data_IF_468435424364
#
_entry.id   IF_468435424364
#
_cell.length_a   1.000
_cell.length_b   1.000
_cell.length_c   1.000
_cell.angle_alpha   90.00
_cell.angle_beta   90.00
_cell.angle_gamma   90.00
#
_symmetry.space_group_name_H-M   'P 1'
#
loop_
_entity.id
_entity.type
_entity.pdbx_description
1 polymer ?
#
# COMPACT_ATOMS: atom_id res chain seq x y z
N UNK A 1 0.99 -17.85 7.55
CA UNK A 1 1.17 -16.57 7.97
C UNK A 1 0.51 -15.75 7.26
N UNK A 2 -1.19 -15.41 7.55
CA UNK A 2 -1.99 -14.87 7.19
C UNK A 2 -1.66 -12.90 7.02
N UNK A 3 -2.00 -12.78 6.25
CA UNK A 3 -1.61 -10.77 5.63
C UNK A 3 -3.29 -10.02 5.45
N UNK A 4 -3.52 -9.17 6.66
CA UNK A 4 -4.85 -8.74 6.24
C UNK A 4 -4.40 -7.22 5.51
N UNK A 5 -5.13 -7.14 4.65
CA UNK A 5 -4.98 -5.94 3.69
C UNK A 5 -6.51 -4.58 4.31
N UNK A 6 -5.71 -3.70 4.72
CA UNK A 6 -6.90 -2.55 4.95
C UNK A 6 -6.74 -1.40 4.01
N UNK A 7 -7.56 -1.24 3.31
CA UNK A 7 -8.20 -0.53 1.84
C UNK A 7 -8.76 0.98 2.41
N UNK A 8 -8.28 1.45 2.16
CA UNK A 8 -8.40 3.15 3.02
C UNK A 8 -8.81 3.88 2.04
N UNK A 9 -10.16 4.69 1.38
CA UNK A 9 -10.13 5.69 0.92
C UNK A 9 -10.60 5.51 -0.80
N UNK A 10 -11.23 6.23 -1.60
CA UNK A 10 -11.37 5.53 -3.03
C UNK A 10 -10.27 4.81 -3.28
N UNK A 11 -8.96 5.68 -3.41
CA UNK A 11 -7.67 4.88 -4.06
C UNK A 11 -7.46 3.58 -3.86
N UNK A 12 -7.66 3.41 -2.48
CA UNK A 12 -7.16 2.03 -1.71
C UNK A 12 -7.71 1.39 -2.36
N UNK A 13 -9.36 1.72 -2.09
CA UNK A 13 -10.39 0.58 -2.33
C UNK A 13 -10.43 -0.36 -4.22
N UNK A 14 -10.06 1.04 -4.93
CA UNK A 14 -9.82 0.63 -6.41
C UNK A 14 -8.32 -0.14 -6.44
N UNK A 15 -7.74 0.30 -5.95
CA UNK A 15 -6.23 -0.34 -6.11
C UNK A 15 -6.13 -1.70 -5.48
N UNK A 16 -6.70 -2.03 -4.19
CA UNK A 16 -7.20 -3.04 -3.55
C UNK A 16 -7.86 -4.10 -4.07
N UNK A 17 -8.89 -3.76 -4.66
CA UNK A 17 -9.22 -4.43 -5.76
C UNK A 17 -8.50 -5.33 -7.06
N UNK A 18 -7.91 -4.33 -7.88
CA UNK A 18 -6.74 -4.98 -8.71
C UNK A 18 -6.18 -5.57 -8.04
N UNK A 19 -5.80 -5.54 -6.72
CA UNK A 19 -4.38 -6.33 -6.19
C UNK A 19 -4.96 -7.72 -5.69
N UNK A 20 -6.10 -7.90 -5.36
CA UNK A 20 -6.69 -8.82 -5.08
C UNK A 20 -6.83 -9.79 -6.23
N UNK A 21 -7.61 -9.25 -7.47
CA UNK A 21 -8.00 -9.97 -8.98
C UNK A 21 -6.58 -10.50 -9.36
N UNK A 22 -5.57 -9.42 -9.13
CA UNK A 22 -4.08 -10.07 -9.91
C UNK A 22 -3.39 -11.52 -8.34
N UNK A 23 -3.56 -11.54 -7.22
CA UNK A 23 -3.24 -12.41 -6.85
C UNK A 23 -4.41 -13.70 -6.77
N UNK A 24 -5.67 -12.97 -7.02
CA UNK A 24 -6.31 -14.76 -7.28
C UNK A 24 -6.18 -14.66 -8.61
N UNK A 25 -5.63 -14.81 -9.78
CA UNK A 25 -5.24 -15.10 -10.88
C UNK A 25 -4.39 -15.55 -11.12
N UNK A 26 -3.34 -14.96 -9.76
CA UNK A 26 -2.28 -15.68 -9.93
C UNK A 26 -2.03 -17.17 -9.35
N UNK A 27 -2.72 -17.17 -7.98
CA UNK A 27 -3.02 -18.12 -7.20
C UNK A 27 -3.72 -19.48 -8.14
N UNK A 28 -4.56 -19.06 -9.00
CA UNK A 28 -5.64 -20.08 -9.64
C UNK A 28 -4.42 -20.44 -11.17
N UNK A 29 -3.37 -19.73 -11.18
CA UNK A 29 -2.70 -20.17 -12.65
C UNK A 29 -2.17 -21.85 -12.47
N UNK A 30 -1.79 -22.45 -13.63
CA UNK A 30 -1.36 -23.62 -13.85
C UNK A 30 -0.59 -23.48 -14.67
N UNK A 31 -0.02 -21.79 -14.89
CA UNK A 31 0.99 -21.63 -15.90
C UNK A 31 2.98 -21.84 -15.21
N UNK A 32 3.67 -22.00 -15.94
CA UNK A 32 5.07 -22.35 -15.32
C UNK A 32 5.99 -23.42 -15.70
N UNK A 33 7.15 -23.62 -15.00
CA UNK A 33 7.86 -24.82 -15.13
C UNK A 33 8.29 -25.50 -14.01
N UNK A 34 7.19 -25.16 -13.18
CA UNK A 34 7.39 -25.76 -11.17
C UNK A 34 6.43 -27.07 -11.73
N UNK A 35 7.13 -27.93 -11.04
CA UNK A 35 6.15 -29.27 -10.23
C UNK A 35 4.72 -29.26 -10.34
N UNK A 36 4.00 -30.24 -10.46
CA UNK A 36 2.45 -29.67 -10.32
C UNK A 36 2.08 -29.82 -8.34
N UNK A 37 3.43 -30.65 -7.31
CA UNK A 37 3.38 -30.56 -6.35
C UNK A 37 3.97 -29.42 -5.83
N UNK A 38 4.83 -28.69 -6.33
CA UNK A 38 5.30 -27.44 -6.05
C UNK A 38 4.38 -26.02 -6.27
N UNK A 39 3.43 -25.98 -7.53
CA UNK A 39 2.08 -25.61 -7.71
C UNK A 39 1.25 -25.58 -6.99
N UNK A 40 1.29 -27.12 -6.17
CA UNK A 40 -0.13 -26.96 -5.04
C UNK A 40 0.49 -26.10 -3.98
N UNK A 41 1.65 -26.47 -3.31
CA UNK A 41 2.82 -25.89 -2.24
C UNK A 41 2.16 -24.47 -2.24
N UNK A 42 2.40 -23.96 -3.36
CA UNK A 42 2.35 -22.19 -3.57
C UNK A 42 0.77 -22.03 -3.77
N UNK A 43 0.04 -22.59 -4.01
CA UNK A 43 -1.43 -21.95 -4.04
C UNK A 43 -2.11 -22.39 -2.78
N UNK A 44 -1.65 -23.12 -2.04
CA UNK A 44 -2.10 -23.29 -0.50
C UNK A 44 -1.33 -22.30 0.43
N UNK A 45 -0.07 -21.51 0.16
CA UNK A 45 0.54 -20.44 0.76
C UNK A 45 -0.13 -19.35 0.59
N UNK A 46 -0.50 -19.35 -0.99
CA UNK A 46 -1.24 -17.76 -1.74
C UNK A 46 -2.52 -17.63 -0.75
N UNK A 47 -3.25 -18.70 -0.85
CA UNK A 47 -4.65 -18.67 -0.33
C UNK A 47 -4.54 -18.49 1.40
N UNK A 48 -3.50 -19.17 2.04
CA UNK A 48 -3.61 -18.81 3.44
C UNK A 48 -3.56 -17.46 4.06
N UNK A 49 -2.50 -17.25 2.63
CA UNK A 49 -1.96 -16.11 3.19
C UNK A 49 -3.17 -14.65 2.29
N UNK A 50 -4.01 -14.47 1.71
CA UNK A 50 -5.07 -13.59 1.21
C UNK A 50 -5.88 -13.62 1.48
N UNK A 51 -6.43 -15.28 1.33
CA UNK A 51 -8.13 -15.50 1.63
C UNK A 51 -8.14 -16.56 2.60
N UNK A 52 -9.67 -16.90 2.42
CA UNK A 52 -10.24 -17.65 3.89
C UNK A 52 -11.30 -18.52 2.92
N UNK A 53 -11.04 -19.58 3.23
CA UNK A 53 -11.93 -20.95 2.18
C UNK A 53 -13.61 -20.80 3.21
N UNK A 54 -14.55 -20.72 2.52
CA UNK A 54 -15.82 -20.73 2.63
C UNK A 54 -16.09 -21.84 2.25
N UNK A 55 -17.77 -22.15 2.50
CA UNK A 55 -18.51 -23.65 2.04
C UNK A 55 -19.19 -23.84 0.53
N UNK A 56 -18.49 -22.67 0.16
CA UNK A 56 -19.45 -22.25 -1.08
C UNK A 56 -18.31 -22.66 -2.06
N UNK A 57 -16.85 -22.68 -2.10
CA UNK A 57 -15.94 -23.26 -2.95
C UNK A 57 -15.54 -21.73 -3.31
N UNK A 58 -15.96 -20.46 -3.04
CA UNK A 58 -15.22 -19.04 -3.48
C UNK A 58 -14.84 -18.72 -2.25
N UNK A 59 -13.26 -18.47 -3.04
CA UNK A 59 -12.31 -17.77 -1.81
C UNK A 59 -12.92 -16.04 -1.64
N UNK A 60 -12.62 -16.14 0.33
CA UNK A 60 -13.19 -14.52 0.41
C UNK A 60 -11.90 -14.29 0.68
N UNK A 61 -11.55 -12.90 0.48
CA UNK A 61 -10.54 -11.74 0.61
C UNK A 61 -10.19 -11.52 1.90
N UNK A 62 -8.93 -11.80 2.71
CA UNK A 62 -8.56 -11.10 3.64
C UNK A 62 -8.10 -9.77 3.54
N UNK A 63 -9.52 -8.88 3.73
CA UNK A 63 -9.41 -7.58 3.33
C UNK A 63 -10.48 -6.67 4.21
N UNK A 64 -10.27 -5.59 4.58
CA UNK A 64 -11.03 -4.77 5.43
C UNK A 64 -11.17 -3.27 4.59
N UNK A 65 -12.33 -2.86 3.75
CA UNK A 65 -12.69 -1.86 3.28
C UNK A 65 -13.17 -0.45 3.78
N UNK A 66 -12.36 0.43 3.87
CA UNK A 66 -12.90 1.71 4.87
C UNK A 66 -12.82 2.92 3.98
N UNK A 67 -14.11 3.67 3.76
CA UNK A 67 -14.32 4.55 2.63
C UNK A 67 -15.28 5.30 3.65
N UNK A 68 -15.37 6.71 3.39
CA UNK A 68 -16.26 7.86 4.24
C UNK A 68 -17.51 7.64 3.33
N UNK A 69 -17.31 6.83 2.04
CA UNK A 69 -18.57 6.93 0.56
C UNK A 69 -18.99 5.79 0.26
N UNK A 70 -20.37 5.49 0.05
CA UNK A 70 -20.60 3.92 -0.18
C UNK A 70 -20.25 3.68 -1.32
N UNK A 71 -20.19 4.74 -2.42
CA UNK A 71 -20.59 4.41 -4.08
C UNK A 71 -19.00 3.16 -4.76
N UNK A 72 -18.07 3.94 -4.21
CA UNK A 72 -16.72 3.32 -4.33
C UNK A 72 -16.79 1.77 -4.06
N UNK A 73 -17.08 1.98 -2.78
CA UNK A 73 -16.96 0.19 -2.25
C UNK A 73 -18.15 -0.87 -2.24
N UNK A 74 -19.56 -0.10 -2.97
CA UNK A 74 -20.64 -0.75 -3.50
C UNK A 74 -20.30 -1.14 -4.98
N UNK A 75 -19.88 -0.29 -5.41
CA UNK A 75 -18.95 -0.88 -7.11
C UNK A 75 -17.93 -1.64 -6.93
N UNK A 76 -16.91 -1.93 -5.90
CA UNK A 76 -15.90 -2.84 -5.79
C UNK A 76 -16.92 -4.34 -5.53
N UNK A 77 -17.17 -4.02 -4.24
CA UNK A 77 -17.81 -5.32 -4.17
C UNK A 77 -18.64 -6.35 -5.04
N UNK A 78 -19.69 -5.36 -5.79
CA UNK A 78 -19.88 -5.84 -7.27
C UNK A 78 -19.45 -6.44 -8.16
N UNK A 79 -18.42 -5.63 -8.55
CA UNK A 79 -17.42 -5.62 -9.47
C UNK A 79 -16.64 -7.67 -9.14
N UNK A 80 -16.45 -7.53 -7.51
CA UNK A 80 -15.70 -8.87 -7.24
C UNK A 80 -16.48 -10.12 -7.20
N UNK A 81 -17.75 -9.82 -6.58
CA UNK A 81 -18.38 -10.91 -6.55
C UNK A 81 -19.37 -11.32 -7.98
N UNK A 82 -19.41 -10.61 -9.29
CA UNK A 82 -19.73 -10.82 -10.57
C UNK A 82 -18.55 -11.43 -11.32
N UNK A 83 -17.58 -11.04 -11.15
CA UNK A 83 -16.28 -11.78 -11.47
C UNK A 83 -16.40 -13.48 -11.04
N UNK A 84 -16.94 -14.13 -10.05
CA UNK A 84 -16.72 -15.36 -9.70
C UNK A 84 -15.63 -15.87 -9.18
N UNK A 85 -14.22 -15.20 -9.43
CA UNK A 85 -13.36 -16.09 -9.03
C UNK A 85 -13.05 -15.99 -7.60
N UNK A 86 -13.29 -14.65 -7.16
CA UNK A 86 -13.60 -14.28 -5.37
C UNK A 86 -14.61 -13.56 -5.26
N UNK A 87 -14.74 -13.20 -3.89
CA UNK A 87 -15.27 -11.78 -2.92
C UNK A 87 -14.95 -11.31 -1.91
N UNK A 88 -15.63 -10.34 -2.12
CA UNK A 88 -15.47 -10.06 -0.37
C UNK A 88 -15.92 -10.15 0.90
N UNK A 89 -15.34 -10.42 2.26
CA UNK A 89 -16.71 -10.76 3.38
C UNK A 89 -17.63 -9.53 3.20
N UNK A 90 -18.98 -10.57 3.60
CA UNK A 90 -20.23 -9.39 3.71
C UNK A 90 -20.36 -8.34 4.41
N UNK A 91 -18.86 -8.29 5.67
CA UNK A 91 -19.10 -7.54 6.77
C UNK A 91 -17.90 -6.80 7.11
N UNK A 92 -17.21 -7.10 5.86
CA UNK A 92 -15.50 -6.31 5.61
C UNK A 92 -15.35 -5.20 4.91
N UNK A 93 -16.34 -4.64 5.37
CA UNK A 93 -16.85 -2.90 5.03
C UNK A 93 -17.29 -1.93 5.97
N UNK A 94 -16.35 -0.40 5.69
CA UNK A 94 -16.90 0.53 6.61
C UNK A 94 -17.51 1.60 5.79
N UNK A 95 -18.42 1.98 5.36
CA UNK A 95 -19.06 3.30 4.78
C UNK A 95 -20.11 4.12 5.63
N UNK A 96 -20.21 5.27 5.70
CA UNK A 96 -20.58 6.57 5.67
C UNK A 96 -21.38 7.24 4.79
N UNK A 97 -22.04 8.50 4.85
CA UNK A 97 -22.63 9.45 3.56
C UNK A 97 -22.04 10.54 3.53
N UNK A 98 -21.08 11.15 3.95
CA UNK A 98 -20.11 12.46 4.01
C UNK A 98 -18.60 12.26 4.23
N UNK A 99 -18.18 12.29 3.19
CA UNK A 99 -16.96 12.01 2.58
C UNK A 99 -16.10 13.14 3.23
N UNK A 100 -14.71 13.13 3.39
CA UNK A 100 -13.24 14.18 4.48
C UNK A 100 -13.48 15.08 3.47
N UNK A 101 -13.80 15.34 2.20
CA UNK A 101 -13.26 16.88 1.60
C UNK A 101 -12.26 16.98 1.26
N UNK A 102 -11.37 16.11 1.01
CA UNK A 102 -10.09 16.20 0.87
C UNK A 102 -9.29 16.77 2.02
N UNK A 103 -10.17 17.01 3.21
CA UNK A 103 -9.25 17.15 4.14
C UNK A 103 -8.65 16.50 5.18
N UNK A 104 -7.23 16.24 5.32
CA UNK A 104 -6.93 15.54 6.28
C UNK A 104 -7.48 15.81 7.49
N UNK A 105 -7.22 16.81 8.27
CA UNK A 105 -7.91 16.98 9.33
C UNK A 105 -8.87 16.28 9.59
N UNK A 106 -9.91 17.07 8.98
CA UNK A 106 -11.01 16.06 9.28
C UNK A 106 -11.24 14.49 9.08
N UNK A 107 -10.40 13.99 8.08
CA UNK A 107 -10.55 12.80 8.17
C UNK A 107 -9.72 12.27 9.44
N UNK A 108 -8.60 12.63 10.16
CA UNK A 108 -8.01 12.33 11.10
C UNK A 108 -8.20 12.60 12.39
N UNK A 109 -9.04 14.15 12.58
CA UNK A 109 -9.70 14.46 14.11
C UNK A 109 -11.03 14.19 14.28
N UNK A 110 -11.79 14.64 13.62
CA UNK A 110 -13.21 14.18 13.18
C UNK A 110 -13.68 12.82 13.21
N UNK A 111 -13.15 12.45 11.57
CA UNK A 111 -13.92 10.73 11.35
C UNK A 111 -12.85 9.26 12.03
N UNK A 112 -12.06 9.82 12.22
CA UNK A 112 -11.07 8.69 12.92
C UNK A 112 -11.76 8.68 14.38
N UNK A 113 -11.59 9.32 15.22
CA UNK A 113 -12.09 9.15 16.50
C UNK A 113 -13.32 9.00 16.59
N UNK A 114 -14.14 9.46 15.77
CA UNK A 114 -16.30 8.94 15.38
C UNK A 114 -16.02 7.50 15.03
N UNK A 115 -15.28 6.90 14.19
CA UNK A 115 -15.53 5.64 14.05
C UNK A 115 -14.32 4.51 14.04
N UNK A 116 -13.52 5.08 15.33
CA UNK A 116 -12.79 4.14 15.39
C UNK A 116 -13.25 2.83 16.25
N UNK A 117 -13.78 2.69 17.08
CA UNK A 117 -14.54 1.30 17.69
C UNK A 117 -14.77 0.47 16.38
N UNK A 118 -15.96 1.48 15.40
CA UNK A 118 -16.53 0.55 14.00
C UNK A 118 -15.31 -0.42 13.18
N UNK A 119 -14.13 0.49 12.68
CA UNK A 119 -13.08 -0.08 12.11
C UNK A 119 -12.38 -1.22 12.44
N UNK A 120 -11.77 -0.55 14.01
CA UNK A 120 -11.16 -1.53 14.47
C UNK A 120 -11.62 -2.47 14.81
N UNK A 121 -12.81 -2.80 15.12
CA UNK A 121 -13.90 -4.03 15.02
C UNK A 121 -14.17 -4.64 14.16
N UNK A 122 -13.89 -4.21 12.82
CA UNK A 122 -13.65 -4.94 11.42
C UNK A 122 -12.82 -5.65 11.26
N UNK A 123 -11.44 -5.04 11.80
CA UNK A 123 -10.14 -5.39 11.89
C UNK A 123 -9.90 -6.68 12.58
N UNK A 124 -10.01 -6.18 13.90
CA UNK A 124 -10.40 -7.38 15.00
C UNK A 124 -11.18 -8.68 14.65
N UNK A 125 -12.12 -8.83 13.54
CA UNK A 125 -12.92 -9.75 13.27
C UNK A 125 -12.42 -10.65 12.11
N UNK A 126 -11.44 -9.71 11.30
CA UNK A 126 -10.86 -10.55 10.22
C UNK A 126 -8.88 -11.25 10.65
N UNK A 127 -8.41 -10.53 11.71
CA UNK A 127 -8.02 -11.51 12.40
C UNK A 127 -8.09 -12.60 13.54
N UNK A 128 -9.17 -12.24 13.87
CA UNK A 128 -9.66 -13.73 14.26
C UNK A 128 -9.91 -14.62 13.68
N UNK A 129 -10.06 -14.32 12.50
CA UNK A 129 -10.44 -15.78 11.20
C UNK A 129 -8.61 -15.89 10.76
N UNK A 130 -7.65 -15.71 11.21
CA UNK A 130 -6.07 -15.88 10.81
C UNK A 130 -5.84 -16.68 12.06
N UNK A 131 -5.00 -17.91 12.05
CA UNK A 131 -4.57 -19.15 12.24
C UNK A 131 -3.21 -18.47 13.01
N UNK A 132 -2.49 -17.76 12.03
CA UNK A 132 -1.42 -16.94 12.28
C UNK A 132 -1.21 -15.64 11.62
N UNK A 133 -1.72 -14.69 12.26
CA UNK A 133 -1.46 -13.17 11.96
C UNK A 133 0.01 -12.88 11.28
N UNK A 134 0.68 -12.61 10.34
CA UNK A 134 2.15 -12.35 9.75
C UNK A 134 2.10 -10.53 9.70
N UNK A 135 0.91 -9.98 9.43
CA UNK A 135 1.36 -8.72 9.53
C UNK A 135 -0.17 -7.82 8.66
N UNK A 136 -0.05 -6.21 8.44
CA UNK A 136 -1.33 -5.63 7.85
C UNK A 136 -0.41 -5.31 6.81
N UNK A 137 -1.36 -5.18 6.08
CA UNK A 137 -1.13 -4.23 4.49
C UNK A 137 -1.80 -3.37 4.07
N UNK A 138 -1.45 -2.16 4.44
CA UNK A 138 -2.44 -0.74 4.16
C UNK A 138 -2.51 -0.28 2.46
N UNK A 139 -3.28 0.30 2.67
CA UNK A 139 -3.48 0.54 0.80
C UNK A 139 -3.94 2.02 1.10
N UNK A 140 -3.50 2.96 0.64
CA UNK A 140 -3.62 4.39 0.72
C UNK A 140 -3.09 5.41 -0.47
N UNK A 141 -3.91 6.66 -0.23
CA UNK A 141 -3.25 7.69 -1.26
C UNK A 141 -3.05 8.48 -0.24
N UNK A 142 -2.34 9.54 -0.47
CA UNK A 142 -1.80 10.80 -0.08
C UNK A 142 -2.30 12.13 0.05
N UNK A 143 -3.53 11.98 -1.27
CA UNK A 143 -3.89 13.35 -1.67
C UNK A 143 -5.19 13.54 -0.90
N UNK A 144 -6.18 12.26 -0.85
CA UNK A 144 -7.09 12.67 -0.78
C UNK A 144 -7.81 12.36 0.98
N UNK A 145 -8.46 13.35 1.61
CA UNK A 145 -8.62 13.18 3.16
C UNK A 145 -8.90 11.70 3.87
N UNK A 146 -10.12 11.04 3.33
CA UNK A 146 -9.84 9.42 4.07
C UNK A 146 -8.81 8.83 3.10
N UNK A 147 -8.26 8.63 2.58
CA UNK A 147 -7.07 7.84 2.36
C UNK A 147 -5.69 8.32 3.39
N UNK A 148 -5.53 9.61 3.65
CA UNK A 148 -4.77 9.96 3.91
C UNK A 148 -4.79 10.49 5.49
N UNK A 149 -6.11 11.24 5.93
CA UNK A 149 -6.22 11.41 7.33
C UNK A 149 -6.91 10.36 7.97
N UNK A 150 -7.83 9.89 7.78
CA UNK A 150 -8.68 8.49 8.63
C UNK A 150 -7.41 7.35 8.54
N UNK A 151 -6.98 7.26 6.99
CA UNK A 151 -5.57 6.24 7.19
C UNK A 151 -4.54 6.22 7.95
N UNK A 152 -3.96 7.48 8.21
CA UNK A 152 -2.96 8.03 9.34
C UNK A 152 -3.44 7.51 10.23
N UNK A 153 -4.58 7.57 10.95
CA UNK A 153 -5.06 7.23 12.18
C UNK A 153 -5.44 6.11 12.48
N UNK A 154 -6.13 5.22 11.28
CA UNK A 154 -6.57 3.74 11.67
C UNK A 154 -5.09 3.30 11.76
N UNK A 155 -3.73 3.27 11.19
CA UNK A 155 -2.93 2.86 11.10
C UNK A 155 -2.19 2.85 12.41
N UNK A 156 -2.39 4.35 13.21
CA UNK A 156 -1.80 4.48 14.28
C UNK A 156 -2.64 3.22 15.13
N UNK A 157 -3.74 3.57 15.15
CA UNK A 157 -4.64 2.21 16.24
C UNK A 157 -4.18 0.99 15.72
N UNK A 158 -4.03 0.87 14.49
CA UNK A 158 -3.39 -0.93 14.46
C UNK A 158 -2.35 -1.44 15.03
N UNK A 159 -1.65 0.17 15.17
CA UNK A 159 -0.22 -0.03 15.85
C UNK A 159 -0.13 -0.02 17.46
N UNK A 160 -1.06 0.60 18.06
CA UNK A 160 -1.65 0.62 19.60
C UNK A 160 -2.34 -1.14 19.42
N UNK A 161 -3.01 -1.27 18.96
CA UNK A 161 -3.32 -2.77 19.23
C UNK A 161 -2.54 -3.66 18.80
N UNK A 162 -2.17 -3.83 17.82
CA UNK A 162 -0.92 -4.94 17.30
C UNK A 162 0.11 -4.80 17.54
N UNK A 163 1.06 -3.96 18.62
CA UNK A 163 2.58 -3.70 18.44
C UNK A 163 3.62 -4.31 17.93
N UNK A 164 3.55 -5.24 17.73
CA UNK A 164 4.47 -7.10 17.65
C UNK A 164 4.02 -7.49 16.15
N UNK A 165 3.03 -6.77 15.75
CA UNK A 165 2.49 -7.15 14.14
C UNK A 165 3.44 -6.21 13.34
N UNK A 166 3.67 -6.73 11.91
CA UNK A 166 4.30 -5.70 10.96
C UNK A 166 3.18 -4.99 10.36
N UNK A 167 3.73 -3.57 9.84
CA UNK A 167 2.91 -3.04 9.70
C UNK A 167 3.20 -2.75 8.09
N UNK A 168 2.93 -2.89 6.85
CA UNK A 168 3.47 -1.98 5.49
C UNK A 168 2.34 -1.29 5.20
N UNK A 169 2.79 -0.33 5.18
CA UNK A 169 1.80 0.53 4.16
C UNK A 169 2.12 1.38 3.07
N UNK A 170 1.15 1.15 1.84
CA UNK A 170 1.47 1.30 0.41
C UNK A 170 0.69 2.59 0.10
N UNK A 171 1.35 3.54 -0.21
CA UNK A 171 1.05 4.79 -0.25
C UNK A 171 1.18 5.31 -1.83
N UNK A 172 -0.02 5.96 -2.64
CA UNK A 172 0.28 6.38 -4.03
C UNK A 172 0.97 8.12 -3.90
N UNK A 173 1.84 8.04 -4.36
CA UNK A 173 2.30 9.69 -4.43
C UNK A 173 1.17 9.96 -5.77
N UNK A 174 1.14 11.72 -4.97
CA UNK A 174 0.20 12.45 -5.92
C UNK A 174 0.52 12.75 -6.83
N UNK A 175 -0.03 12.96 -8.19
CA UNK A 175 0.67 13.58 -9.14
C UNK A 175 0.99 15.36 -9.03
N UNK A 176 2.21 15.61 -9.14
CA UNK A 176 3.40 16.43 -9.46
C UNK A 176 3.04 17.52 -10.09
N UNK A 177 1.68 17.73 -11.13
CA UNK A 177 1.30 18.67 -11.24
C UNK A 177 0.09 19.27 -10.60
N UNK A 178 -0.47 18.48 -9.29
CA UNK A 178 -1.76 18.65 -8.48
C UNK A 178 -3.11 17.71 -9.14
N UNK A 179 -3.27 17.20 -8.27
CA UNK A 179 -4.80 16.83 -8.06
C UNK A 179 -5.61 17.08 -7.53
N UNK A 180 -5.17 17.68 -6.12
CA UNK A 180 -6.64 18.93 -5.04
C UNK A 180 -4.87 19.83 -4.66
N UNK A 181 -5.65 21.08 -4.49
CA UNK A 181 -5.34 22.22 -3.91
C UNK A 181 -4.40 22.02 -2.52
N UNK A 182 -4.19 21.15 -2.01
CA UNK A 182 -4.20 21.27 -0.42
C UNK A 182 -3.64 19.28 -0.13
N UNK A 183 -3.19 19.21 -1.56
CA UNK A 183 -2.26 17.56 -1.46
C UNK A 183 -1.17 17.44 -0.50
N UNK A 184 -0.67 19.05 -0.97
CA UNK A 184 1.16 19.06 -0.10
C UNK A 184 0.97 19.17 1.60
N UNK A 185 -0.14 19.15 1.87
CA UNK A 185 -0.33 19.22 3.46
C UNK A 185 -0.97 17.70 4.18
N UNK A 186 -1.95 17.55 3.11
CA UNK A 186 -2.20 16.20 3.43
C UNK A 186 -1.13 15.12 3.71
N UNK A 187 -0.15 15.33 2.00
CA UNK A 187 0.98 14.36 2.23
C UNK A 187 2.02 14.13 3.30
N UNK A 188 2.38 15.51 3.51
CA UNK A 188 3.06 16.02 4.98
C UNK A 188 2.57 15.39 6.28
N UNK A 189 1.36 15.73 6.27
CA UNK A 189 0.50 14.87 7.40
C UNK A 189 0.53 13.55 7.99
N UNK A 190 0.72 13.12 6.37
CA UNK A 190 0.34 11.30 6.34
C UNK A 190 1.68 10.70 6.50
N UNK A 191 2.62 11.74 5.76
CA UNK A 191 4.35 10.77 6.17
C UNK A 191 4.71 11.06 7.39
N UNK A 192 4.25 12.40 8.34
CA UNK A 192 4.70 12.11 9.27
C UNK A 192 4.15 11.24 10.53
N UNK A 193 2.98 11.04 9.96
CA UNK A 193 2.12 10.45 11.19
C UNK A 193 2.76 8.50 11.02
N UNK A 194 2.74 8.40 9.78
CA UNK A 194 3.00 6.86 8.72
C UNK A 194 4.53 6.46 9.50
N UNK A 195 5.42 7.37 8.98
CA UNK A 195 6.86 7.54 9.72
C UNK A 195 6.70 6.89 11.07
N UNK A 196 6.41 7.48 11.82
CA UNK A 196 6.25 7.06 14.01
C UNK A 196 5.41 5.38 13.67
N UNK A 197 4.55 4.99 12.79
CA UNK A 197 3.63 4.05 13.32
C UNK A 197 3.93 2.72 12.37
N UNK A 198 4.62 3.06 11.35
CA UNK A 198 4.45 1.86 10.37
C UNK A 198 6.07 1.40 10.07
N UNK A 199 6.28 -0.03 9.76
CA UNK A 199 7.20 -0.46 9.80
C UNK A 199 8.29 -0.55 8.23
N UNK A 200 7.19 -0.28 7.34
CA UNK A 200 7.74 -0.08 5.56
C UNK A 200 6.45 0.88 5.65
N UNK A 201 7.27 1.76 4.28
CA UNK A 201 6.67 2.45 3.13
C UNK A 201 6.60 1.85 2.15
N UNK A 202 5.93 1.23 1.38
CA UNK A 202 6.45 1.00 0.37
C UNK A 202 5.43 2.50 -1.14
N UNK A 203 6.30 3.02 -1.69
CA UNK A 203 5.64 3.75 -2.27
C UNK A 203 5.48 4.04 -3.90
N UNK A 204 4.61 4.10 -4.30
CA UNK A 204 4.26 4.18 -6.19
C UNK A 204 3.74 5.78 -5.79
N UNK A 205 4.61 6.24 -7.33
CA UNK A 205 4.45 7.82 -7.85
C UNK A 205 3.57 7.45 -9.20
N UNK A 206 1.88 8.12 -9.14
CA UNK A 206 1.10 8.52 -9.96
C UNK A 206 2.11 8.73 -11.45
N UNK A 207 2.90 9.75 -11.58
CA UNK A 207 3.90 10.28 -12.46
C UNK A 207 4.67 8.89 -13.28
N UNK A 208 5.17 8.26 -12.33
CA UNK A 208 5.95 7.05 -13.00
C UNK A 208 5.29 6.37 -13.36
N UNK A 209 4.42 5.44 -12.78
CA UNK A 209 3.06 4.78 -13.40
C UNK A 209 2.17 5.01 -14.53
N UNK A 210 2.08 6.34 -14.83
CA UNK A 210 1.14 6.85 -15.91
C UNK A 210 2.46 7.32 -17.20
N UNK A 211 3.40 7.42 -16.51
CA UNK A 211 4.84 7.36 -17.32
C UNK A 211 4.97 5.96 -18.65
N UNK A 212 4.80 5.11 -17.54
CA UNK A 212 4.63 3.45 -18.06
C UNK A 212 3.40 3.39 -18.90
N UNK A 213 2.19 3.69 -18.34
CA UNK A 213 0.97 3.21 -18.95
C UNK A 213 1.22 3.73 -20.54
N UNK A 214 1.79 5.40 -21.06
CA UNK A 214 1.75 5.99 -22.02
C UNK A 214 2.59 5.42 -22.50
N UNK A 215 4.03 5.34 -22.38
CA UNK A 215 5.52 4.66 -22.74
C UNK A 215 5.12 3.41 -23.56
N UNK A 216 5.18 2.63 -22.32
CA UNK A 216 5.47 1.24 -22.63
C UNK A 216 4.11 -0.10 -23.04
N UNK A 217 3.10 0.75 -22.33
CA UNK A 217 1.53 0.29 -22.74
C UNK A 217 1.17 0.79 -23.95
N UNK A 218 1.32 1.74 -24.48
CA UNK A 218 1.29 2.39 -25.40
C UNK A 218 -0.22 3.25 -25.67
N UNK A 219 -1.00 3.66 -24.08
CA UNK A 219 -2.15 3.84 -24.04
C UNK A 219 -2.26 5.42 -24.42
N UNK A 220 -3.02 5.50 -25.45
CA UNK A 220 -3.66 7.04 -25.88
C UNK A 220 -4.38 7.70 -24.53
N UNK A 221 -5.34 6.68 -23.92
CA UNK A 221 -6.05 7.56 -23.03
C UNK A 221 -6.38 7.27 -22.01
N UNK A 222 -4.92 7.26 -20.99
CA UNK A 222 -4.83 6.68 -19.41
C UNK A 222 -6.02 7.03 -18.68
N UNK A 223 -6.41 5.63 -18.09
CA UNK A 223 -7.78 5.80 -16.52
C UNK A 223 -6.85 5.55 -15.72
N UNK A 224 -7.54 5.81 -14.34
CA UNK A 224 -7.06 5.50 -13.06
C UNK A 224 -6.97 3.86 -12.96
N UNK A 225 -8.35 2.96 -13.90
CA UNK A 225 -8.25 1.90 -13.90
C UNK A 225 -6.48 0.99 -14.56
N UNK A 226 -6.07 1.67 -15.76
CA UNK A 226 -4.76 1.40 -16.47
C UNK A 226 -3.91 1.54 -15.31
N UNK A 227 -3.56 2.30 -14.56
CA UNK A 227 -2.67 2.46 -13.60
C UNK A 227 -2.94 2.11 -12.36
N UNK A 228 -3.99 1.75 -12.23
CA UNK A 228 -4.08 0.35 -10.92
C UNK A 228 -3.63 -0.69 -11.26
N UNK A 229 -4.36 -1.25 -12.55
CA UNK A 229 -3.91 -2.75 -12.99
C UNK A 229 -2.16 -2.68 -12.87
N UNK A 230 -0.96 -1.51 -13.51
CA UNK A 230 0.00 -1.83 -13.14
C UNK A 230 0.87 -1.97 -12.17
N UNK A 231 0.32 -1.47 -10.98
CA UNK A 231 0.21 -1.29 -9.70
C UNK A 231 -0.10 -2.52 -8.71
N UNK A 232 -1.04 -3.13 -9.38
CA UNK A 232 -1.53 -4.15 -9.28
C UNK A 232 -0.41 -5.53 -9.48
N UNK A 233 0.20 -5.70 -10.77
CA UNK A 233 0.99 -6.39 -11.31
C UNK A 233 1.75 -5.95 -10.57
N UNK A 234 2.47 -5.23 -10.51
CA UNK A 234 3.83 -5.07 -10.00
C UNK A 234 3.80 -5.31 -7.76
N UNK A 235 2.79 -5.40 -7.29
CA UNK A 235 2.45 -5.57 -5.88
C UNK A 235 2.22 -7.13 -6.63
N UNK A 236 1.66 -7.54 -7.13
CA UNK A 236 1.46 -8.94 -7.41
C UNK A 236 2.91 -9.89 -7.36
N UNK A 237 3.68 -9.42 -7.98
CA UNK A 237 5.07 -9.95 -8.04
C UNK A 237 5.85 -9.64 -6.71
N UNK A 238 5.69 -9.02 -6.39
CA UNK A 238 6.49 -8.33 -4.85
C UNK A 238 5.64 -9.32 -3.89
N UNK A 239 4.36 -10.55 -3.94
CA UNK A 239 3.69 -10.51 -3.14
C UNK A 239 3.79 -12.34 -2.97
N UNK A 240 4.12 -12.73 -4.31
CA UNK A 240 4.78 -13.69 -4.45
C UNK A 240 5.35 -14.54 -3.75
N UNK A 241 4.91 -15.99 -3.48
CA UNK A 241 5.29 -17.24 -2.10
C UNK A 241 7.24 -17.26 -3.02
N UNK A 242 7.66 -17.73 -1.91
CA UNK A 242 9.39 -17.54 -2.35
C UNK A 242 9.79 -19.06 -1.72
N UNK A 243 8.98 -19.92 -1.27
CA UNK A 243 9.44 -21.25 -0.43
C UNK A 243 9.56 -22.28 -1.78
N UNK A 244 10.39 -22.79 -1.64
CA UNK A 244 10.96 -24.18 -2.22
C UNK A 244 10.50 -25.54 -0.91
N UNK A 245 10.31 -26.63 -1.91
CA UNK A 245 9.56 -27.76 -1.27
C UNK A 245 10.56 -28.02 -0.12
N UNK A 246 11.63 -27.84 0.14
CA UNK A 246 12.74 -28.08 1.35
C UNK A 246 12.62 -27.01 2.67
N UNK A 247 11.64 -26.13 2.90
CA UNK A 247 11.38 -25.24 3.56
C UNK A 247 12.09 -23.92 4.47
N UNK A 248 13.18 -24.04 2.94
CA UNK A 248 13.88 -22.60 3.77
C UNK A 248 13.51 -21.90 2.06
N UNK A 249 13.87 -20.70 2.53
CA UNK A 249 13.63 -19.94 1.63
C UNK A 249 14.69 -19.61 0.83
N UNK A 250 14.88 -19.55 -0.60
CA UNK A 250 15.97 -19.80 -1.34
C UNK A 250 16.66 -18.24 -1.17
N UNK A 251 16.88 -17.88 -0.69
CA UNK A 251 17.31 -15.88 -0.58
C UNK A 251 18.69 -16.43 -1.02
N UNK A 252 19.31 -15.97 -2.48
CA UNK A 252 20.55 -16.51 -2.25
C UNK A 252 21.10 -14.02 -2.78
N UNK A 253 21.90 -14.29 -1.69
CA UNK A 253 22.73 -13.74 -1.35
C UNK A 253 23.64 -13.18 -2.69
N UNK A 254 23.66 -11.72 -3.42
CA UNK A 254 24.07 -11.44 -4.73
C UNK A 254 24.88 -12.49 -5.66
N UNK A 255 23.60 -13.17 -6.44
CA UNK A 255 24.23 -14.40 -7.65
C UNK A 255 24.64 -13.31 -8.77
N UNK A 256 24.33 -12.26 -8.75
CA UNK A 256 24.35 -11.19 -9.94
C UNK A 256 25.53 -10.56 -10.01
N UNK A 257 26.37 -10.65 -10.65
CA UNK A 257 27.63 -10.24 -10.95
C UNK A 257 27.64 -8.43 -10.99
N UNK A 258 26.29 -7.87 -11.61
CA UNK A 258 26.81 -6.09 -11.78
C UNK A 258 26.13 -5.89 -10.46
N UNK A 259 25.63 -6.53 -9.90
CA UNK A 259 24.61 -6.09 -8.29
C UNK A 259 25.88 -6.25 -6.90
N UNK A 260 27.44 -6.72 -7.20
CA UNK A 260 28.09 -6.45 -6.64
C UNK A 260 28.94 -5.21 -6.43
N UNK A 261 29.13 -4.42 -7.41
CA UNK A 261 29.81 -3.14 -7.67
C UNK A 261 29.42 -2.10 -6.00
N UNK A 262 30.65 -2.26 -5.70
CA UNK A 262 30.23 -1.14 -4.43
C UNK A 262 29.83 0.17 -4.71
N UNK A 263 30.03 0.48 -5.61
CA UNK A 263 29.36 1.77 -6.03
C UNK A 263 28.02 2.12 -6.27
N UNK A 264 26.97 1.03 -6.16
CA UNK A 264 26.08 0.61 -5.74
C UNK A 264 25.32 1.05 -4.59
N UNK A 265 26.20 1.16 -4.00
CA UNK A 265 25.45 1.05 -2.46
C UNK A 265 26.70 2.17 -1.46
N UNK A 266 25.83 2.24 -0.21
CA UNK A 266 26.77 3.05 0.80
C UNK A 266 27.67 2.45 1.32
N UNK A 267 28.55 3.40 1.74
CA UNK A 267 29.82 2.82 2.03
C UNK A 267 29.83 1.90 3.22
N UNK A 268 28.48 1.88 4.19
CA UNK A 268 28.96 1.58 4.76
C UNK A 268 27.97 -0.57 5.26
N UNK A 269 27.21 -0.37 3.73
CA UNK A 269 26.54 -1.34 3.56
C UNK A 269 28.02 -2.57 2.61
N UNK A 270 28.01 -3.94 3.12
CA UNK A 270 29.29 -4.86 2.33
C UNK A 270 28.05 -5.34 1.34
N UNK A 271 28.32 -5.51 0.06
CA UNK A 271 27.69 -5.61 -1.32
C UNK A 271 26.66 -7.10 -1.21
N UNK A 272 27.77 -8.26 -0.31
CA UNK A 272 27.12 -9.29 -0.04
C UNK A 272 25.72 -9.24 0.36
N UNK A 273 25.83 -8.31 1.75
CA UNK A 273 24.60 -8.32 2.72
C UNK A 273 23.80 -7.39 1.79
N UNK A 274 23.82 -6.27 0.68
CA UNK A 274 23.12 -5.17 0.25
C UNK A 274 22.16 -6.16 -0.81
N UNK A 275 22.26 -6.73 -1.43
CA UNK A 275 21.23 -7.67 -2.12
C UNK A 275 20.75 -8.92 -2.16
N UNK A 276 19.45 -9.33 -1.95
CA UNK A 276 18.61 -10.16 -1.71
C UNK A 276 18.13 -10.84 -3.10
N UNK A 277 18.39 -11.89 -3.30
CA UNK A 277 17.20 -12.40 -4.53
C UNK A 277 16.55 -13.46 -3.70
N UNK A 278 15.37 -13.25 -4.32
CA UNK A 278 14.50 -14.44 -4.18
C UNK A 278 13.85 -15.02 -5.34
N UNK A 279 13.62 -16.53 -5.32
CA UNK A 279 13.37 -17.06 -6.60
C UNK A 279 11.95 -17.62 -6.43
N UNK A 280 10.98 -17.74 -7.90
CA UNK A 280 10.10 -19.05 -7.90
C UNK A 280 10.21 -19.18 -9.01
N UNK A 281 9.62 -20.55 -9.24
CA UNK A 281 9.76 -21.16 -10.63
C UNK A 281 8.08 -20.96 -11.46
N UNK A 282 7.71 -20.04 -10.84
CA UNK A 282 5.93 -19.60 -11.41
C UNK A 282 6.27 -18.72 -12.38
N UNK A 283 5.02 -19.21 -13.24
CA UNK A 283 5.31 -17.63 -14.64
C UNK A 283 4.06 -16.63 -13.59
N UNK A 284 4.29 -15.81 -13.60
CA UNK A 284 3.21 -14.47 -13.55
C UNK A 284 2.89 -13.99 -14.40
N UNK A 285 1.39 -13.88 -14.23
CA UNK A 285 0.83 -13.26 -15.65
C UNK A 285 0.98 -13.14 -16.70
N UNK A 286 1.41 -14.41 -16.90
CA UNK A 286 1.65 -14.92 -18.61
C UNK A 286 2.80 -15.13 -19.32
N UNK A 287 3.89 -13.81 -18.28
CA UNK A 287 5.30 -14.10 -18.99
C UNK A 287 5.92 -14.91 -18.17
N UNK A 288 6.08 -15.59 -18.82
CA UNK A 288 7.47 -16.97 -18.29
C UNK A 288 8.70 -16.29 -17.04
N UNK A 289 9.45 -15.18 -17.71
CA UNK A 289 10.19 -14.54 -16.87
C UNK A 289 9.38 -12.96 -16.04
N UNK A 290 9.62 -12.68 -14.73
CA UNK A 290 9.42 -11.69 -14.76
C UNK A 290 10.46 -11.35 -13.27
N UNK A 291 10.68 -9.91 -13.22
CA UNK A 291 11.88 -9.52 -12.26
C UNK A 291 11.17 -8.67 -11.83
N UNK A 292 11.24 -8.57 -10.66
CA UNK A 292 10.83 -6.81 -9.15
C UNK A 292 11.73 -6.75 -8.69
N UNK A 293 12.46 -5.54 -8.84
CA UNK A 293 13.50 -5.02 -7.52
C UNK A 293 13.04 -3.63 -6.36
N UNK A 294 12.82 -4.41 -5.87
CA UNK A 294 12.59 -3.69 -4.34
C UNK A 294 13.81 -2.97 -3.70
N UNK A 295 14.06 -1.74 -3.77
CA UNK A 295 14.67 -0.85 -3.28
C UNK A 295 14.53 0.38 -2.14
N UNK A 296 15.76 0.05 -1.30
CA UNK A 296 15.82 1.33 -0.50
C UNK A 296 16.39 2.52 -1.06
N UNK A 297 16.33 3.55 -1.76
CA UNK A 297 17.49 4.49 -2.42
C UNK A 297 16.91 5.72 -1.84
N UNK A 298 18.00 6.77 -1.68
CA UNK A 298 17.93 8.12 -1.96
C UNK A 298 16.72 8.79 -3.45
N UNK A 299 16.16 7.77 -4.12
CA UNK A 299 15.66 8.44 -5.54
C UNK A 299 14.21 9.04 -4.64
N UNK A 300 13.14 8.97 -3.71
CA UNK A 300 12.27 9.73 -2.99
C UNK A 300 12.36 10.78 -2.70
N UNK A 301 14.32 11.48 -2.15
CA UNK A 301 14.63 12.40 -1.80
C UNK A 301 14.16 13.55 -2.49
N UNK A 302 13.85 14.09 -3.33
CA UNK A 302 13.56 15.23 -4.74
C UNK A 302 12.41 15.33 -4.56
N UNK A 303 11.21 14.05 -4.37
CA UNK A 303 10.20 14.59 -4.43
C UNK A 303 8.97 14.72 -3.03
N UNK A 304 10.11 14.28 -2.28
CA UNK A 304 9.61 14.73 -0.58
C UNK A 304 10.01 15.67 -0.74
N UNK A 305 11.68 16.22 -0.58
CA UNK A 305 11.91 18.06 -0.64
C UNK A 305 10.81 18.91 -1.36
N UNK A 306 10.09 18.22 -2.93
CA UNK A 306 9.52 19.36 -3.54
C UNK A 306 7.86 19.35 -2.58
N UNK A 307 7.78 18.42 -2.13
CA UNK A 307 6.44 18.32 -1.53
C UNK A 307 6.17 19.42 -0.09
N UNK A 308 7.58 18.81 0.42
CA UNK A 308 7.85 19.58 2.20
C UNK A 308 7.60 21.19 1.52
N UNK A 309 8.78 21.32 0.58
CA UNK A 309 8.47 22.74 0.42
C UNK A 309 7.19 23.68 -0.40
N UNK A 310 6.47 22.66 -0.93
CA UNK A 310 5.34 23.53 -1.52
C UNK A 310 4.22 23.89 -0.70
N UNK A 311 4.05 22.68 0.43
CA UNK A 311 3.70 22.85 1.54
C UNK A 311 3.71 23.95 2.36
N UNK A 312 5.14 24.13 3.19
CA UNK A 312 5.91 25.20 3.27
C UNK A 312 5.27 26.28 3.09
N UNK A 313 5.76 26.56 1.80
CA UNK A 313 5.31 27.83 1.42
C UNK A 313 3.92 28.06 1.31
N UNK A 314 2.75 27.35 1.09
CA UNK A 314 1.84 27.48 1.40
C UNK A 314 1.26 28.04 3.04
N UNK A 315 1.90 27.09 3.76
CA UNK A 315 1.84 27.34 5.33
C UNK A 315 2.61 29.02 5.84
N UNK A 316 3.50 29.04 5.06
CA UNK A 316 3.87 30.65 5.42
C UNK A 316 3.68 31.82 4.96
N UNK A 317 2.57 31.34 3.60
CA UNK A 317 1.36 32.55 3.32
C UNK A 317 0.02 32.12 3.94
N UNK A 318 -0.06 31.39 5.62
CA UNK A 318 -1.29 30.83 5.76
C UNK A 318 -2.30 30.86 4.30
N UNK A 319 -2.04 30.07 3.66
CA UNK A 319 -2.40 29.44 2.53
C UNK A 319 -3.41 28.06 2.68
N UNK A 320 -4.64 28.40 2.69
CA UNK A 320 -5.63 27.06 3.35
C UNK A 320 -5.70 26.35 5.09
N UNK A 321 -4.75 27.15 5.93
CA UNK A 321 -4.30 26.60 7.05
C UNK A 321 -6.26 26.76 7.57
N UNK A 322 -6.71 27.65 7.90
CA UNK A 322 -8.04 27.46 8.24
C UNK A 322 -8.93 26.59 8.29
N UNK A 323 -8.74 25.66 7.24
CA UNK A 323 -9.72 24.76 6.21
C UNK A 323 -8.56 22.93 7.64
N UNK A 324 -7.66 23.38 7.66
CA UNK A 324 -7.45 22.20 8.85
C UNK A 324 -7.78 22.60 10.29
N UNK A 325 -7.91 23.86 10.82
CA UNK A 325 -7.95 24.35 12.17
C UNK A 325 -9.39 24.61 12.36
N UNK A 326 -9.80 24.19 11.73
CA UNK A 326 -11.77 24.18 11.79
C UNK A 326 -11.72 22.91 12.48
N UNK A 327 -10.85 22.37 11.89
CA UNK A 327 -11.31 20.36 12.62
C UNK A 327 -10.54 20.18 13.72
N UNK A 328 -9.66 21.03 14.06
CA UNK A 328 -9.20 21.22 15.72
C UNK A 328 -7.28 20.68 16.09
N UNK A 329 -7.10 20.82 14.55
CA UNK A 329 -5.56 20.89 14.27
C UNK A 329 -4.82 22.25 14.44
N UNK A 330 -4.00 22.52 15.37
CA UNK A 330 -3.50 23.73 15.44
C UNK A 330 -1.73 23.84 14.49
N UNK A 331 -1.23 25.38 14.78
CA UNK A 331 -0.19 25.62 13.45
C UNK A 331 0.94 25.00 14.13
N UNK A 332 1.28 24.39 14.99
CA UNK A 332 2.24 23.25 15.79
C UNK A 332 2.04 22.01 15.21
N UNK A 333 0.74 21.59 15.00
CA UNK A 333 0.49 20.40 14.37
C UNK A 333 1.83 19.90 12.90
N UNK A 334 1.47 21.57 12.38
CA UNK A 334 1.64 21.70 10.40
C UNK A 334 3.66 21.18 11.19
N UNK A 335 4.09 22.72 12.40
CA UNK A 335 5.75 22.60 12.42
C UNK A 335 6.29 21.39 12.59
N UNK A 336 5.40 20.54 13.45
CA UNK A 336 5.77 19.62 13.67
C UNK A 336 6.22 18.16 12.77
N UNK A 337 5.36 18.21 12.15
CA UNK A 337 4.93 17.35 10.89
C UNK A 337 6.54 18.22 9.85
N UNK A 338 6.43 19.06 9.57
CA UNK A 338 7.64 19.86 8.71
C UNK A 338 9.23 19.27 9.87
N UNK A 339 9.29 19.32 10.45
CA UNK A 339 10.77 19.06 11.16
C UNK A 339 10.36 17.53 11.43
N UNK A 340 9.65 16.59 11.30
CA UNK A 340 10.27 15.14 10.91
C UNK A 340 10.42 15.20 9.62
N UNK A 341 9.72 14.97 8.40
CA UNK A 341 10.07 15.13 7.04
C UNK A 341 11.67 15.67 7.00
N UNK A 342 11.75 17.51 7.06
CA UNK A 342 12.76 17.92 7.08
C UNK A 342 13.82 16.97 7.64
N UNK A 343 14.25 16.35 8.48
CA UNK A 343 15.18 15.69 9.37
C UNK A 343 15.01 14.16 8.75
N UNK A 344 13.98 13.93 8.27
CA UNK A 344 14.30 12.46 7.24
C UNK A 344 14.63 13.04 6.31
N UNK A 345 14.82 14.32 5.17
CA UNK A 345 15.51 14.46 4.17
C UNK A 345 17.05 15.13 4.25
N UNK A 346 16.97 15.24 5.72
CA UNK A 346 18.66 15.64 6.10
C UNK A 346 19.28 14.32 6.08
N UNK A 347 18.74 13.66 6.93
CA UNK A 347 19.83 12.41 6.90
C UNK A 347 19.48 11.56 6.00
N UNK A 348 19.00 11.02 4.95
CA UNK A 348 19.08 10.95 3.61
C UNK A 348 19.96 11.44 2.81
N UNK A 349 20.28 13.24 2.82
CA UNK A 349 21.15 13.71 1.82
C UNK A 349 22.65 13.41 2.68
N UNK A 350 22.84 12.84 3.76
CA UNK A 350 24.12 12.55 4.16
C UNK A 350 24.41 11.09 4.24
N UNK A 351 23.44 10.66 3.87
CA UNK A 351 24.25 8.98 3.81
C UNK A 351 25.10 9.05 2.85
#
# INVERSE_FOLDING_TARGET
>A
MSLITVQLGQCGNQIGFEVFDVLCSDVHSAQGLCSKRENEAYQEIGKERFFTEEKNGVPVARAVLVDMEPKVISQTLSKAAQSGKWRYGSHSHFCQKEGSGNNWAYGYSVHGPKHEESILNLIQKEVEKCDRLGGFFTVMSMAGGTGSGLGAFTTQNIRDAYPNSFIMNHVIWPYGTGEVIVQNYNSVLTLSHLYRSSDALLVHENDAIHKICARLMNIKQISFRDVNQVIAHQLGSVFQPTSSSEGSPQCRRNPLGSFKDPALYTSWLQPDAAFCEWRTPRAFNKYEKSATLVSNSQFLLKPLDTIVGRAWNMFASKAYVHQYTKFGMEEEDFLDSFTVLEQVVASYSNL
#
